data_IF_367186509530
#
_entry.id   IF_367186509530
#
_cell.length_a   1.000
_cell.length_b   1.000
_cell.length_c   1.000
_cell.angle_alpha   90.00
_cell.angle_beta   90.00
_cell.angle_gamma   90.00
#
_symmetry.space_group_name_H-M   'P 1'
#
loop_
_entity.id
_entity.type
_entity.pdbx_description
1 polymer ?
#
# COMPACT_ATOMS: atom_id res chain seq x y z
N UNK A 1 -0.08 2.15 -15.20
CA UNK A 1 -0.82 1.63 -13.91
C UNK A 1 -1.40 2.92 -13.07
N UNK A 2 -2.55 2.61 -11.73
CA UNK A 2 -2.53 3.96 -11.22
C UNK A 2 -1.58 4.97 -10.07
N UNK A 3 -0.69 4.66 -10.53
CA UNK A 3 0.40 5.63 -10.40
C UNK A 3 1.62 5.61 -11.92
N UNK A 4 2.35 6.90 -11.93
CA UNK A 4 3.16 6.76 -12.65
C UNK A 4 4.25 6.59 -12.19
N UNK A 5 4.82 6.77 -10.78
CA UNK A 5 6.07 6.83 -9.94
C UNK A 5 5.80 6.16 -8.96
N UNK A 6 6.45 5.81 -7.88
CA UNK A 6 7.11 4.99 -6.78
C UNK A 6 7.84 5.57 -5.71
N UNK A 7 7.10 6.85 -4.56
CA UNK A 7 7.60 7.54 -4.48
C UNK A 7 8.41 6.40 -2.52
N UNK A 8 9.69 6.45 -2.35
CA UNK A 8 9.85 5.54 -1.10
C UNK A 8 10.76 6.78 0.10
N UNK A 9 10.16 7.21 0.43
CA UNK A 9 10.58 8.30 2.04
C UNK A 9 11.35 8.40 2.35
N UNK A 10 12.67 8.43 2.38
CA UNK A 10 13.88 7.99 3.08
C UNK A 10 14.67 9.34 4.01
N UNK A 11 14.54 8.95 5.11
CA UNK A 11 15.87 9.92 5.86
C UNK A 11 16.90 10.41 4.81
N UNK A 12 17.90 11.38 5.00
CA UNK A 12 18.78 12.00 3.98
C UNK A 12 19.79 10.88 4.76
N UNK A 13 20.13 10.75 6.02
CA UNK A 13 20.80 9.89 6.43
C UNK A 13 20.74 8.08 5.93
N UNK A 14 20.17 7.55 5.09
CA UNK A 14 19.90 6.88 4.53
C UNK A 14 20.02 6.66 3.15
N UNK A 15 20.59 8.36 2.32
CA UNK A 15 20.36 8.05 1.15
C UNK A 15 19.54 8.99 0.03
N UNK A 16 18.49 9.30 0.98
CA UNK A 16 17.31 10.13 0.61
C UNK A 16 15.90 9.98 0.07
N UNK A 17 15.32 10.59 -0.19
CA UNK A 17 13.59 10.77 -0.79
C UNK A 17 14.37 9.52 -2.52
N UNK A 18 13.48 8.11 -2.53
CA UNK A 18 14.19 7.50 -3.63
C UNK A 18 12.74 7.79 -4.46
N UNK A 19 12.67 8.08 -5.63
CA UNK A 19 11.42 7.68 -6.87
C UNK A 19 11.78 6.76 -7.51
N UNK A 20 10.60 5.58 -8.22
CA UNK A 20 10.60 4.30 -8.31
C UNK A 20 9.98 4.68 -9.93
N UNK A 21 10.24 4.50 -10.71
CA UNK A 21 9.59 4.27 -12.00
C UNK A 21 8.72 2.82 -12.65
N UNK A 22 9.39 2.03 -12.25
CA UNK A 22 9.11 0.51 -12.62
C UNK A 22 9.13 -0.35 -11.79
N UNK A 23 9.32 -1.60 -11.26
CA UNK A 23 9.36 -3.43 -10.50
C UNK A 23 10.85 -3.47 -10.84
N UNK A 24 11.22 -3.23 -12.08
CA UNK A 24 12.67 -3.78 -12.40
C UNK A 24 13.40 -2.80 -11.33
N UNK A 25 13.76 -1.43 -11.40
CA UNK A 25 14.40 -0.76 -10.97
C UNK A 25 14.45 -0.85 -9.14
N UNK A 26 12.86 -1.33 -8.57
CA UNK A 26 12.83 -1.85 -6.91
C UNK A 26 13.59 -2.89 -7.30
N UNK A 27 13.45 -4.13 -7.77
CA UNK A 27 13.99 -5.25 -7.76
C UNK A 27 15.61 -5.14 -7.52
N UNK A 28 16.34 -4.55 -8.38
CA UNK A 28 17.47 -4.20 -8.45
C UNK A 28 17.98 -3.12 -7.72
N UNK A 29 17.23 -2.53 -6.95
CA UNK A 29 17.75 -1.49 -5.64
C UNK A 29 17.84 -2.13 -4.62
N UNK A 30 16.82 -3.02 -4.32
CA UNK A 30 16.76 -4.05 -3.51
C UNK A 30 18.27 -4.97 -3.26
N UNK A 31 17.97 -5.91 -4.90
CA UNK A 31 19.13 -6.39 -4.49
C UNK A 31 20.81 -5.83 -4.05
N UNK A 32 21.05 -4.59 -4.96
CA UNK A 32 22.22 -3.87 -4.53
C UNK A 32 21.86 -3.44 -3.34
N UNK A 33 21.49 -3.86 -2.12
CA UNK A 33 21.28 -3.56 -0.64
C UNK A 33 20.91 -1.66 -0.51
N UNK A 34 20.45 -1.15 -1.13
CA UNK A 34 20.29 0.11 -1.73
C UNK A 34 18.83 0.93 -0.84
N UNK A 35 18.10 0.20 -0.73
CA UNK A 35 16.32 -0.29 -0.15
C UNK A 35 16.22 -1.26 0.94
N UNK A 36 16.32 -0.27 2.14
CA UNK A 36 16.40 -1.25 3.39
C UNK A 36 14.62 -1.86 3.15
N UNK A 37 14.38 -3.03 3.88
CA UNK A 37 13.33 -3.51 3.85
C UNK A 37 11.90 -3.02 4.43
N UNK A 38 12.31 -2.17 5.61
CA UNK A 38 11.75 -1.47 6.49
C UNK A 38 11.14 -0.51 5.61
N UNK A 39 11.90 0.08 4.32
CA UNK A 39 11.24 1.71 4.03
C UNK A 39 10.56 1.06 2.70
N UNK A 40 10.98 -0.08 2.35
CA UNK A 40 10.11 -0.95 1.05
C UNK A 40 8.62 -1.40 1.93
N UNK A 41 8.48 -2.07 2.90
CA UNK A 41 7.52 -2.13 3.60
C UNK A 41 6.64 -1.01 4.45
N UNK A 42 7.38 -0.20 4.26
CA UNK A 42 6.22 1.25 4.30
C UNK A 42 5.38 1.76 3.46
N UNK A 43 6.33 2.52 2.66
CA UNK A 43 5.75 2.92 0.96
C UNK A 43 4.78 1.87 1.19
N UNK A 44 5.07 0.66 0.52
CA UNK A 44 4.10 -0.57 0.11
C UNK A 44 2.82 -0.39 0.96
N UNK A 45 2.70 -0.16 2.21
CA UNK A 45 1.40 -0.19 2.96
C UNK A 45 0.99 1.17 2.43
N UNK A 46 1.71 2.60 2.63
CA UNK A 46 0.84 3.29 2.18
C UNK A 46 0.46 3.72 0.87
N UNK A 47 1.06 3.02 -0.23
CA UNK A 47 0.44 3.20 -1.60
C UNK A 47 -0.78 1.98 -1.31
N UNK A 48 -1.02 1.13 -0.73
CA UNK A 48 -2.21 -0.07 -0.39
C UNK A 48 -3.37 0.51 -0.19
N UNK A 49 -3.11 1.37 1.37
CA UNK A 49 -3.74 1.99 1.84
C UNK A 49 -4.85 2.81 0.93
N UNK A 50 -3.70 4.24 0.29
CA UNK A 50 -4.25 5.04 -0.92
C UNK A 50 -5.07 4.37 -1.70
N UNK A 51 -4.64 2.99 -1.90
CA UNK A 51 -5.38 2.17 -3.41
C UNK A 51 -6.99 1.62 -2.84
N UNK A 52 -6.96 1.03 -1.64
CA UNK A 52 -8.12 0.64 -0.76
C UNK A 52 -8.96 2.01 -0.27
N UNK A 53 -8.71 2.97 -0.05
CA UNK A 53 -9.20 4.06 0.47
C UNK A 53 -10.60 4.20 -0.44
N UNK A 54 -10.69 4.36 -1.82
CA UNK A 54 -12.01 4.27 -2.33
C UNK A 54 -13.31 3.91 -1.53
N UNK A 55 -12.49 2.01 -1.74
CA UNK A 55 -13.34 0.95 -1.18
C UNK A 55 -13.96 1.16 0.41
N UNK A 56 -12.55 1.37 0.85
CA UNK A 56 -12.76 1.74 2.58
C UNK A 56 -13.96 2.90 2.64
N UNK A 57 -14.02 3.90 2.13
CA UNK A 57 -14.83 5.56 1.94
C UNK A 57 -16.28 4.73 0.99
N UNK A 58 -16.28 3.83 0.24
CA UNK A 58 -17.84 3.11 0.12
C UNK A 58 -18.76 2.66 1.13
N UNK A 59 -17.44 1.50 1.71
CA UNK A 59 -18.33 0.66 2.53
C UNK A 59 -18.98 1.67 4.01
N UNK A 60 -17.85 2.95 4.28
CA UNK A 60 -18.52 4.11 5.26
C UNK A 60 -19.78 4.92 4.52
N UNK A 61 -19.63 5.19 3.96
CA UNK A 61 -20.62 6.23 3.18
C UNK A 61 -22.01 5.38 2.77
N UNK A 62 -22.29 4.24 1.92
CA UNK A 62 -23.34 3.60 1.18
C UNK A 62 -23.65 2.94 2.11
N UNK A 63 -25.10 3.25 2.90
CA UNK A 63 -25.67 2.77 3.53
C UNK A 63 -26.02 0.90 3.70
N UNK A 64 -26.18 0.73 2.02
CA UNK A 64 -26.44 -0.84 1.44
C UNK A 64 -25.04 -1.17 1.63
N UNK A 65 -24.28 -1.02 1.45
CA UNK A 65 -22.60 -1.60 2.06
C UNK A 65 -21.92 -1.78 3.17
N UNK A 66 -22.51 -0.60 4.02
CA UNK A 66 -22.31 -0.39 5.45
C UNK A 66 -23.02 -1.88 5.87
N UNK A 67 -24.42 -2.26 5.58
CA UNK A 67 -24.83 -3.48 5.96
C UNK A 67 -24.27 -4.92 5.50
N UNK A 68 -24.06 -4.65 4.45
CA UNK A 68 -23.18 -5.55 3.69
C UNK A 68 -22.40 -6.09 4.83
N UNK A 69 -21.69 -5.19 5.27
CA UNK A 69 -20.16 -5.24 5.94
C UNK A 69 -20.40 -5.72 7.13
N UNK A 70 -21.46 -5.23 8.05
CA UNK A 70 -22.12 -5.62 9.38
C UNK A 70 -22.79 -7.25 9.28
N UNK A 71 -23.54 -7.35 8.54
CA UNK A 71 -23.98 -8.70 8.00
C UNK A 71 -21.77 -10.15 7.96
N UNK A 72 -21.77 -9.37 7.03
CA UNK A 72 -20.58 -10.43 7.17
C UNK A 72 -19.77 -10.68 7.75
N UNK A 73 -19.28 -9.45 9.06
CA UNK A 73 -18.59 -9.79 10.37
C UNK A 73 -19.12 -10.54 11.31
N UNK A 74 -20.76 -10.75 11.47
CA UNK A 74 -21.60 -11.40 11.60
C UNK A 74 -21.70 -13.32 11.57
N UNK A 75 -20.61 -13.17 10.68
CA UNK A 75 -20.61 -14.59 9.95
C UNK A 75 -19.85 -15.42 10.34
N UNK A 76 -19.61 -16.56 11.56
CA UNK A 76 -18.33 -17.47 11.36
C UNK A 76 -18.30 -18.06 10.17
N UNK A 77 -16.90 -17.88 9.93
CA UNK A 77 -16.15 -18.47 9.03
C UNK A 77 -15.90 -20.38 9.45
N UNK A 78 -16.99 -21.19 9.14
CA UNK A 78 -16.64 -22.38 9.47
C UNK A 78 -15.57 -23.07 8.20
N UNK A 79 -14.39 -23.80 8.63
CA UNK A 79 -13.33 -24.43 8.20
C UNK A 79 -13.71 -26.00 7.69
#
# INVERSE_FOLDING_TARGET
EKFDSIEIPRPEKFGGPLEMQSCQELEKLYQEGKIHPLDLKSAAVEYLDRLIEPVRKHFETNPKARKLKEFLDSQKITR
#
